data_IF_050280172226
#
_entry.id   IF_050280172226
#
_cell.length_a   1.000
_cell.length_b   1.000
_cell.length_c   1.000
_cell.angle_alpha   90.00
_cell.angle_beta   90.00
_cell.angle_gamma   90.00
#
_symmetry.space_group_name_H-M   'P 1'
#
loop_
_entity.id
_entity.type
_entity.pdbx_description
1 polymer ?
#
# COMPACT_ATOMS: atom_id res chain seq x y z
N UNK A 1 -11.92 1.76 -28.62
CA UNK A 1 -11.72 2.09 -27.23
C UNK A 1 -9.91 1.98 -27.09
N UNK A 2 -9.42 3.23 -26.84
CA UNK A 2 -8.44 3.50 -26.15
C UNK A 2 -8.02 2.50 -25.17
N UNK A 3 -6.78 2.02 -24.65
CA UNK A 3 -6.90 0.92 -23.98
C UNK A 3 -6.75 1.70 -22.02
N UNK A 4 -7.65 1.47 -21.15
CA UNK A 4 -7.37 2.50 -20.00
C UNK A 4 -5.84 2.65 -19.63
N UNK A 5 -4.99 1.81 -19.98
CA UNK A 5 -3.80 2.00 -19.50
C UNK A 5 -2.79 3.33 -20.95
N UNK A 6 -3.84 3.51 -21.59
CA UNK A 6 -2.57 4.45 -22.28
C UNK A 6 -3.23 5.94 -22.11
N UNK A 7 -3.96 6.69 -20.63
CA UNK A 7 -4.94 7.31 -20.20
C UNK A 7 -4.11 7.52 -18.74
N UNK A 8 -3.38 6.06 -18.31
CA UNK A 8 -2.28 6.31 -17.04
C UNK A 8 -1.42 7.05 -17.46
N UNK A 9 -1.00 6.86 -18.83
CA UNK A 9 0.75 7.16 -19.13
C UNK A 9 0.67 8.90 -18.97
N UNK A 10 -0.10 9.39 -18.92
CA UNK A 10 0.07 11.12 -19.22
C UNK A 10 0.55 11.59 -17.45
N UNK A 11 1.57 12.03 -17.36
CA UNK A 11 2.19 12.51 -16.63
C UNK A 11 1.47 13.50 -15.31
N UNK A 12 0.26 14.10 -15.76
CA UNK A 12 -0.89 14.97 -14.83
C UNK A 12 -1.41 13.52 -14.52
N UNK A 13 -2.02 12.96 -15.31
CA UNK A 13 -3.12 11.55 -14.34
C UNK A 13 -2.36 10.68 -13.03
N UNK A 14 -0.76 10.31 -13.84
CA UNK A 14 -0.16 9.68 -12.29
C UNK A 14 -0.07 10.88 -11.56
N UNK A 15 0.53 12.07 -11.20
CA UNK A 15 0.55 12.70 -10.25
C UNK A 15 -0.97 12.84 -9.40
N UNK A 16 -1.99 13.22 -9.85
CA UNK A 16 -3.17 12.87 -9.59
C UNK A 16 -3.76 11.84 -8.86
N UNK A 17 -3.21 10.17 -9.19
CA UNK A 17 -3.49 9.33 -8.71
C UNK A 17 -2.64 9.37 -7.35
N UNK A 18 -1.01 9.52 -7.78
CA UNK A 18 -0.27 9.59 -6.14
C UNK A 18 -1.07 10.82 -5.26
N UNK A 19 -1.71 11.92 -5.72
CA UNK A 19 -1.96 12.58 -4.76
C UNK A 19 -3.56 11.93 -4.36
N UNK A 20 -4.34 11.29 -5.30
CA UNK A 20 -5.07 10.78 -4.22
C UNK A 20 -4.83 9.75 -3.21
N UNK A 21 -3.51 9.05 -3.67
CA UNK A 21 -2.87 7.87 -2.93
C UNK A 21 -2.39 9.02 -1.29
N UNK A 22 -1.98 9.88 -1.67
CA UNK A 22 -1.38 10.55 -0.37
C UNK A 22 -2.11 11.15 0.91
N UNK A 23 -3.76 11.16 0.01
CA UNK A 23 -4.81 11.76 0.78
C UNK A 23 -5.07 10.17 1.45
N UNK A 24 -5.64 9.44 0.96
CA UNK A 24 -5.99 8.30 1.44
C UNK A 24 -5.25 7.23 2.44
N UNK A 25 -3.69 7.16 2.38
CA UNK A 25 -3.01 7.14 3.21
C UNK A 25 -2.63 8.15 4.52
N UNK A 26 -2.95 9.10 4.11
CA UNK A 26 -3.03 10.07 5.77
C UNK A 26 -4.05 9.73 6.21
N UNK A 27 -5.25 9.21 5.76
CA UNK A 27 -6.73 9.16 5.80
C UNK A 27 -7.24 7.55 6.92
N UNK A 28 -6.21 6.52 6.23
CA UNK A 28 -5.50 5.18 6.93
C UNK A 28 -5.27 5.70 8.42
N UNK A 29 -4.23 6.55 8.27
CA UNK A 29 -3.64 6.27 9.90
C UNK A 29 -4.17 7.38 10.60
N UNK A 30 -4.88 8.24 9.90
CA UNK A 30 -5.58 9.32 11.19
C UNK A 30 -6.07 9.25 12.32
N UNK A 31 -6.75 7.25 12.34
CA UNK A 31 -7.40 6.40 13.23
C UNK A 31 -6.23 5.93 14.26
N UNK A 32 -5.32 5.29 13.84
CA UNK A 32 -4.53 4.28 14.08
C UNK A 32 -3.24 5.45 15.26
N UNK A 33 -3.17 7.39 14.73
CA UNK A 33 -2.17 8.15 15.50
C UNK A 33 -2.37 7.85 17.08
N UNK A 34 -2.91 7.64 17.69
CA UNK A 34 -3.46 7.38 18.68
C UNK A 34 -2.25 5.85 19.71
N UNK A 35 -1.75 5.63 18.38
CA UNK A 35 -0.99 4.25 18.87
C UNK A 35 0.33 4.31 18.73
N UNK A 36 0.82 5.30 17.85
CA UNK A 36 2.18 5.80 17.20
C UNK A 36 2.70 6.49 18.74
N UNK A 37 2.23 7.11 19.42
CA UNK A 37 2.78 7.83 20.78
C UNK A 37 3.00 6.69 21.69
N UNK A 38 3.03 5.29 21.51
CA UNK A 38 3.33 4.24 22.58
C UNK A 38 4.46 3.27 21.97
N UNK A 39 5.39 3.86 23.69
CA UNK A 39 6.91 3.51 23.45
C UNK A 39 7.10 2.46 22.85
N UNK A 40 6.57 1.48 23.16
CA UNK A 40 6.99 -0.13 22.99
C UNK A 40 6.91 -0.36 21.55
N UNK A 41 5.98 0.74 20.15
CA UNK A 41 5.58 0.37 18.99
C UNK A 41 6.28 1.68 17.88
N UNK A 42 6.57 2.79 19.15
CA UNK A 42 6.88 4.25 18.08
C UNK A 42 7.18 3.91 17.19
N UNK A 43 8.71 3.39 16.75
CA UNK A 43 9.40 3.51 16.25
C UNK A 43 9.16 2.91 14.67
N UNK A 44 8.63 1.69 14.50
CA UNK A 44 8.16 0.74 13.61
C UNK A 44 7.05 1.41 12.60
N UNK A 45 6.33 2.16 13.82
CA UNK A 45 4.77 2.13 13.31
C UNK A 45 5.18 3.80 12.54
N UNK A 46 5.80 4.77 13.43
CA UNK A 46 6.45 5.64 12.62
C UNK A 46 6.99 5.79 11.08
N UNK A 47 7.54 5.25 10.91
CA UNK A 47 8.87 4.40 9.87
C UNK A 47 7.74 4.49 9.02
N UNK A 48 6.45 3.20 9.26
CA UNK A 48 5.37 3.30 8.12
C UNK A 48 4.82 4.48 7.63
N UNK A 49 4.43 4.88 8.48
CA UNK A 49 3.80 6.48 8.09
C UNK A 49 4.60 6.92 7.18
N UNK A 50 5.77 7.77 7.79
CA UNK A 50 6.43 8.49 7.12
C UNK A 50 7.17 8.13 5.64
N UNK A 51 7.87 6.79 6.23
CA UNK A 51 8.05 6.04 4.20
C UNK A 51 7.12 6.67 3.21
N UNK A 52 5.78 6.09 3.09
CA UNK A 52 4.98 6.13 2.03
C UNK A 52 4.57 7.67 1.81
N UNK A 53 4.71 8.23 2.69
CA UNK A 53 3.93 9.72 2.58
C UNK A 53 5.16 10.36 1.59
N UNK A 54 6.74 10.20 1.85
CA UNK A 54 7.75 10.84 1.32
C UNK A 54 7.98 10.25 -0.06
N UNK A 55 7.78 8.64 -0.47
CA UNK A 55 7.64 8.33 -1.84
C UNK A 55 6.68 8.74 -2.49
N UNK A 56 5.20 8.88 -2.24
CA UNK A 56 4.42 9.94 -2.62
C UNK A 56 4.26 11.12 -2.83
N UNK A 57 5.17 11.97 -2.29
CA UNK A 57 5.11 13.05 -2.44
C UNK A 57 5.85 13.47 -3.52
N UNK A 58 7.30 12.53 -3.61
CA UNK A 58 8.24 12.27 -4.03
C UNK A 58 8.06 11.82 -5.88
N UNK A 59 6.65 10.96 -5.67
CA UNK A 59 6.26 10.92 -7.30
C UNK A 59 5.60 12.12 -7.48
N UNK A 60 4.89 13.27 -6.93
CA UNK A 60 4.02 13.32 -7.37
C UNK A 60 4.65 15.18 -7.93
N UNK A 61 5.48 15.05 -7.03
CA UNK A 61 6.64 16.48 -7.87
C UNK A 61 7.24 15.94 -8.61
N UNK A 62 8.49 14.66 -8.70
CA UNK A 62 9.26 14.64 -9.91
C UNK A 62 8.95 13.26 -10.58
N UNK A 63 7.88 12.99 -10.51
CA UNK A 63 7.19 11.79 -11.51
C UNK A 63 8.55 10.49 -11.77
N UNK A 64 9.63 10.53 -10.87
CA UNK A 64 10.60 9.67 -11.18
C UNK A 64 10.44 7.86 -11.22
N UNK A 65 11.11 7.15 -12.80
CA UNK A 65 10.98 6.01 -12.70
C UNK A 65 11.62 4.88 -11.21
N UNK A 66 12.83 5.70 -10.61
CA UNK A 66 13.72 5.16 -9.67
C UNK A 66 12.65 5.44 -7.99
N UNK A 67 12.16 6.29 -7.87
CA UNK A 67 10.90 6.71 -6.70
C UNK A 67 9.99 5.63 -7.25
N UNK A 68 9.55 5.18 -7.99
CA UNK A 68 8.61 4.63 -8.73
C UNK A 68 8.46 3.18 -8.16
N UNK A 69 10.49 2.51 -8.63
CA UNK A 69 10.51 0.92 -8.38
C UNK A 69 10.74 1.04 -6.96
N UNK A 70 11.30 1.95 -6.02
CA UNK A 70 11.42 2.31 -4.27
C UNK A 70 9.63 1.91 -3.92
N UNK A 71 8.45 2.67 -4.92
CA UNK A 71 7.19 2.80 -4.39
C UNK A 71 6.69 1.47 -4.40
N UNK A 72 6.77 1.01 -5.32
CA UNK A 72 6.35 -0.51 -6.10
C UNK A 72 7.06 -1.43 -4.59
N UNK A 73 8.24 -1.32 -4.86
CA UNK A 73 9.00 -2.73 -3.89
C UNK A 73 8.26 -2.48 -2.52
N UNK A 74 8.09 -1.24 -1.90
CA UNK A 74 7.73 -1.28 -0.32
C UNK A 74 6.23 -1.74 -0.37
N UNK A 75 5.43 -1.40 -1.18
CA UNK A 75 4.30 -1.44 -1.36
C UNK A 75 3.90 -3.19 -1.08
N UNK A 76 4.67 -3.72 -2.26
CA UNK A 76 4.42 -4.89 -2.08
C UNK A 76 5.11 -5.68 -0.58
N UNK A 77 6.45 -5.72 -0.69
CA UNK A 77 6.80 -5.91 1.08
C UNK A 77 6.10 -5.96 2.24
N UNK A 78 5.44 -4.31 1.74
CA UNK A 78 3.89 -4.15 2.83
C UNK A 78 2.77 -5.09 2.96
N UNK A 79 2.46 -5.38 1.91
CA UNK A 79 1.64 -6.46 1.00
C UNK A 79 1.75 -8.02 1.91
N UNK A 80 2.69 -8.16 1.45
CA UNK A 80 3.92 -9.82 1.72
C UNK A 80 3.51 -9.96 3.62
N UNK A 81 4.13 -8.64 4.18
CA UNK A 81 4.25 -8.32 5.62
C UNK A 81 2.72 -8.70 6.38
N UNK A 82 1.64 -7.88 5.80
CA UNK A 82 0.34 -8.21 6.27
C UNK A 82 -0.28 -9.55 6.09
N UNK A 83 0.28 -10.07 4.85
CA UNK A 83 -0.56 -11.46 4.57
C UNK A 83 0.23 -12.30 5.25
N UNK A 84 1.72 -12.17 5.64
CA UNK A 84 2.11 -12.98 6.17
C UNK A 84 1.93 -12.78 8.26
N UNK A 85 1.55 -11.61 8.67
CA UNK A 85 0.47 -11.09 9.79
C UNK A 85 -0.75 -11.75 9.89
N UNK A 86 -1.49 -11.90 9.22
CA UNK A 86 -2.85 -12.78 9.08
C UNK A 86 -1.89 -14.07 9.06
N UNK A 87 -1.28 -14.99 8.26
CA UNK A 87 -1.08 -15.99 8.58
C UNK A 87 -0.57 -16.88 9.78
N UNK A 88 0.48 -16.06 10.20
CA UNK A 88 1.11 -16.09 11.67
C UNK A 88 0.33 -15.97 12.74
N UNK A 89 -0.05 -15.05 12.83
CA UNK A 89 -0.98 -14.58 13.92
C UNK A 89 -2.63 -15.69 14.29
N UNK A 90 -2.98 -15.86 13.06
CA UNK A 90 -4.47 -16.34 13.06
C UNK A 90 -4.45 -17.73 13.19
N UNK A 91 -3.34 -18.01 11.49
CA UNK A 91 -3.31 -19.83 11.13
C UNK A 91 -2.63 -20.69 12.23
N UNK A 92 -1.36 -20.04 12.72
CA UNK A 92 -0.42 -20.84 13.91
C UNK A 92 -0.70 -20.73 14.67
N UNK A 93 -1.50 -19.91 15.41
CA UNK A 93 -1.76 -19.48 16.48
C UNK A 93 -3.20 -20.57 17.04
N UNK A 94 -4.20 -20.78 16.24
CA UNK A 94 -5.35 -21.55 16.17
C UNK A 94 -4.85 -23.15 16.03
N UNK A 95 -3.60 -23.25 15.84
CA UNK A 95 -3.17 -24.54 14.90
C UNK A 95 -2.66 -25.09 17.04
N UNK A 96 -1.81 -23.93 17.63
CA UNK A 96 -1.47 -24.37 19.09
C UNK A 96 -3.26 -24.22 20.03
N UNK A 97 -3.74 -23.80 19.46
CA UNK A 97 -5.32 -23.85 20.41
C UNK A 97 -6.25 -24.92 20.74
N UNK A 98 -5.37 -26.32 21.07
CA UNK A 98 -6.40 -27.37 21.23
C UNK A 98 -7.16 -27.16 22.43
N UNK A 99 -7.53 -26.32 23.10
CA UNK A 99 -7.84 -26.57 24.46
C UNK A 99 -9.17 -25.10 24.52
N UNK A 100 -9.34 -24.67 23.23
CA UNK A 100 -10.74 -23.60 23.40
C UNK A 100 -11.85 -24.00 22.61
N UNK A 101 -12.92 -24.11 23.50
CA UNK A 101 -14.20 -24.03 22.81
C UNK A 101 -14.84 -23.20 21.82
N UNK A 102 -14.54 -21.61 21.65
CA UNK A 102 -14.95 -21.02 20.94
C UNK A 102 -14.25 -20.81 19.11
N UNK A 103 -14.85 -21.17 18.26
CA UNK A 103 -14.30 -20.76 17.24
C UNK A 103 -13.68 -19.24 17.09
N UNK A 104 -12.25 -19.86 16.41
CA UNK A 104 -11.41 -18.41 16.16
C UNK A 104 -11.90 -18.00 15.06
N UNK A 105 -12.24 -18.71 14.01
CA UNK A 105 -12.44 -18.48 12.51
C UNK A 105 -14.13 -17.80 12.41
N UNK A 106 -14.59 -16.84 12.97
CA UNK A 106 -15.51 -16.14 12.11
C UNK A 106 -15.63 -15.54 11.29
N UNK A 107 -16.87 -15.71 10.35
CA UNK A 107 -17.31 -15.62 8.91
C UNK A 107 -17.20 -13.70 8.90
N UNK A 108 -17.36 -12.98 10.00
CA UNK A 108 -16.77 -11.27 10.24
C UNK A 108 -15.65 -11.50 9.67
N UNK A 109 -14.61 -12.33 10.85
CA UNK A 109 -13.19 -12.50 10.35
C UNK A 109 -12.22 -12.41 8.91
N UNK A 110 -13.01 -13.76 8.43
CA UNK A 110 -12.84 -14.38 6.95
C UNK A 110 -13.67 -13.29 6.07
N UNK A 111 -14.00 -12.13 5.89
CA UNK A 111 -14.55 -11.38 5.08
C UNK A 111 -14.23 -10.15 5.32
N UNK A 112 -13.47 -9.20 6.26
CA UNK A 112 -12.70 -8.82 6.50
C UNK A 112 -10.93 -8.73 6.05
N UNK A 113 -10.38 -10.24 6.15
CA UNK A 113 -9.01 -10.55 5.39
C UNK A 113 -9.72 -10.55 4.01
N UNK A 114 -10.46 -11.07 3.37
CA UNK A 114 -10.75 -11.20 2.02
C UNK A 114 -10.33 -9.79 1.53
N UNK A 115 -11.20 -9.02 2.12
CA UNK A 115 -11.62 -7.33 1.89
C UNK A 115 -9.95 -6.89 1.60
N UNK A 116 -9.51 -6.93 3.29
CA UNK A 116 -8.31 -6.68 2.89
C UNK A 116 -6.72 -7.11 2.02
N UNK A 117 -7.49 -8.56 1.43
CA UNK A 117 -6.79 -9.20 0.42
C UNK A 117 -6.68 -7.86 -0.68
N UNK A 118 -8.04 -8.16 -1.18
CA UNK A 118 -8.35 -7.26 -2.31
C UNK A 118 -8.08 -5.90 -2.35
N UNK A 119 -8.09 -5.04 -1.44
CA UNK A 119 -7.30 -3.85 -1.51
C UNK A 119 -6.12 -4.07 -1.55
N UNK A 120 -5.66 -4.86 -1.26
CA UNK A 120 -3.69 -4.81 -1.38
C UNK A 120 -3.36 -5.01 -2.60
N UNK A 121 -4.27 -6.24 -3.59
CA UNK A 121 -3.89 -6.49 -4.55
C UNK A 121 -4.32 -5.29 -5.41
N UNK A 122 -5.56 -4.80 -5.16
CA UNK A 122 -6.02 -3.84 -6.53
C UNK A 122 -4.81 -2.46 -6.04
N UNK A 123 -4.37 -2.20 -4.63
CA UNK A 123 -3.33 -1.18 -4.45
C UNK A 123 -1.86 -1.37 -5.51
N UNK A 124 -1.56 -2.51 -4.78
CA UNK A 124 0.05 -2.95 -5.73
C UNK A 124 -0.34 -3.01 -7.12
N UNK A 125 -1.52 -3.38 -7.85
CA UNK A 125 -1.89 -3.33 -9.16
C UNK A 125 -2.22 -2.35 -9.78
N UNK A 126 -2.31 -1.13 -9.02
CA UNK A 126 -2.63 0.55 -9.45
C UNK A 126 -1.14 1.36 -9.59
N UNK A 127 -0.85 1.23 -8.59
CA UNK A 127 0.92 1.41 -8.57
C UNK A 127 1.62 0.96 -9.73
N UNK A 128 1.67 -0.40 -9.74
CA UNK A 128 2.34 -0.99 -10.97
C UNK A 128 2.02 -0.68 -12.47
N UNK A 129 0.72 -0.42 -11.95
CA UNK A 129 -0.02 0.81 -13.51
C UNK A 129 0.20 2.12 -13.61
N UNK A 130 0.60 2.33 -12.30
CA UNK A 130 0.43 4.20 -13.21
C UNK A 130 2.74 4.14 -12.97
N UNK A 131 3.37 3.62 -14.11
CA UNK A 131 4.88 3.45 -14.10
C UNK A 131 4.94 4.50 -15.18
N UNK A 132 6.29 5.70 -13.97
CA UNK A 132 6.57 6.79 -14.96
C UNK A 132 6.79 6.49 -16.59
N UNK A 133 6.56 6.94 -17.29
CA UNK A 133 7.00 7.08 -18.83
C UNK A 133 8.14 7.80 -18.96
N UNK A 134 9.15 7.93 -19.38
CA UNK A 134 10.14 9.07 -20.20
C UNK A 134 9.62 9.06 -20.93
N UNK A 135 9.59 10.86 -21.46
CA UNK A 135 9.06 11.68 -22.18
C UNK A 135 10.34 11.92 -23.13
N UNK A 136 10.60 11.18 -24.25
CA UNK A 136 11.51 11.29 -24.73
C UNK A 136 11.49 12.57 -25.17
N UNK A 137 12.53 13.27 -24.72
CA UNK A 137 13.02 14.78 -25.56
C UNK A 137 13.63 14.50 -26.84
N UNK A 138 12.98 14.23 -27.28
CA UNK A 138 12.90 14.12 -28.90
C UNK A 138 11.85 15.08 -29.17
N UNK A 139 12.42 16.09 -30.32
CA UNK A 139 11.53 17.21 -31.13
C UNK A 139 11.27 18.26 -30.64
N UNK A 140 12.87 19.02 -30.05
CA UNK A 140 13.23 20.48 -30.03
C UNK A 140 14.26 20.67 -30.85
N UNK A 141 14.38 20.41 -32.00
CA UNK A 141 15.62 21.00 -33.00
C UNK A 141 14.70 20.99 -34.13
#
# INVERSE_FOLDING_TARGET
>A
MKKITEYLKFDKNQRFIYGIGLILWVFLWIQDFKYITNENFFRIYLWQVIIPIVLLIGQLIFNNKTIWITLVAYVSLYSLWIIWNIIELDILIDIQRDYSPRPFWTFEKIMNWVIMILILLVTNWTVWKVKPTEIKKNDTQ
#
